data_IF_202628579735
#
_entry.id   IF_202628579735
#
_cell.length_a   1.000
_cell.length_b   1.000
_cell.length_c   1.000
_cell.angle_alpha   90.00
_cell.angle_beta   90.00
_cell.angle_gamma   90.00
#
_symmetry.space_group_name_H-M   'P 1'
#
loop_
_entity.id
_entity.type
_entity.pdbx_description
1 polymer ?
#
# COMPACT_ATOMS: atom_id res chain seq x y z
N UNK A 1 9.43 13.16 -8.76
CA UNK A 1 8.87 12.84 -7.22
C UNK A 1 9.42 13.17 -5.86
N UNK A 2 8.79 14.19 -5.02
CA UNK A 2 9.27 14.38 -3.80
C UNK A 2 9.75 12.95 -3.25
N UNK A 3 11.01 12.86 -2.16
CA UNK A 3 11.35 11.99 -1.37
C UNK A 3 10.30 11.35 -0.68
N UNK A 4 8.72 12.48 -0.20
CA UNK A 4 8.43 11.63 0.79
C UNK A 4 7.58 10.25 -0.08
N UNK A 5 6.64 11.22 -1.07
CA UNK A 5 6.00 10.28 -2.28
C UNK A 5 6.45 9.12 -2.54
N UNK A 6 7.96 9.11 -2.81
CA UNK A 6 8.75 7.70 -2.98
C UNK A 6 8.75 7.07 -1.50
N UNK A 7 8.94 7.14 -0.45
CA UNK A 7 8.89 7.00 0.64
C UNK A 7 7.10 5.93 1.23
N UNK A 8 6.44 6.90 0.98
CA UNK A 8 4.72 6.44 1.05
C UNK A 8 4.43 5.23 -0.29
N UNK A 9 5.05 5.44 -1.14
CA UNK A 9 5.08 4.58 -2.09
C UNK A 9 5.14 3.28 -2.12
N UNK A 10 6.99 3.01 -1.88
CA UNK A 10 7.52 1.74 -1.55
C UNK A 10 6.83 0.98 -0.08
N UNK A 11 5.99 1.98 0.70
CA UNK A 11 5.77 1.46 1.95
C UNK A 11 4.52 1.22 2.20
N UNK A 12 3.62 0.81 0.47
CA UNK A 12 2.65 0.32 0.25
C UNK A 12 2.55 -1.38 1.04
N UNK A 13 3.65 -1.99 0.81
CA UNK A 13 4.67 -3.28 1.15
C UNK A 13 5.20 -2.81 2.46
N UNK A 14 5.09 -3.80 3.55
CA UNK A 14 5.94 -3.57 4.41
C UNK A 14 7.61 -3.40 3.87
N UNK A 15 8.46 -2.34 3.99
CA UNK A 15 9.57 -2.10 3.53
C UNK A 15 10.93 -1.77 4.78
N UNK A 16 11.89 -2.51 4.88
CA UNK A 16 12.77 -2.40 5.83
C UNK A 16 13.61 -1.27 5.41
N UNK A 17 14.69 -0.39 6.74
CA UNK A 17 15.32 0.65 6.32
C UNK A 17 16.46 0.23 5.23
N UNK A 18 16.79 -0.87 4.98
CA UNK A 18 17.87 -1.14 3.93
C UNK A 18 17.08 -1.44 2.39
N UNK A 19 16.32 -1.66 2.41
CA UNK A 19 15.33 -1.80 1.37
C UNK A 19 14.98 -0.23 0.72
N UNK A 20 14.68 0.93 1.66
CA UNK A 20 14.02 2.11 1.72
C UNK A 20 15.49 3.00 1.16
N UNK A 21 16.83 2.47 1.62
CA UNK A 21 17.91 3.05 1.58
C UNK A 21 18.29 3.19 -0.05
N UNK A 22 17.89 1.87 -0.33
CA UNK A 22 18.45 1.37 -1.89
C UNK A 22 17.40 1.94 -2.95
N UNK A 23 16.71 2.21 -2.72
CA UNK A 23 15.11 2.94 -3.22
C UNK A 23 15.28 4.39 -3.03
N UNK A 24 15.59 5.18 -2.11
CA UNK A 24 15.46 6.36 -1.97
C UNK A 24 16.89 7.01 -2.70
N UNK A 25 17.78 6.59 -2.21
CA UNK A 25 19.47 6.88 -2.59
C UNK A 25 19.82 7.89 -1.65
N UNK A 26 19.03 8.22 -0.43
CA UNK A 26 19.36 8.75 0.91
C UNK A 26 20.33 8.44 1.64
N UNK A 27 21.11 9.40 2.71
CA UNK A 27 22.42 9.10 3.63
C UNK A 27 20.93 8.26 4.30
N UNK A 28 22.23 7.76 5.68
CA UNK A 28 21.97 6.72 6.96
C UNK A 28 21.05 8.04 7.49
N UNK A 29 21.12 9.11 7.84
CA UNK A 29 21.05 9.86 8.36
C UNK A 29 19.63 10.29 8.14
N UNK A 30 19.76 11.05 6.82
CA UNK A 30 18.47 11.68 5.95
C UNK A 30 17.59 10.76 5.68
N UNK A 31 17.04 9.21 5.60
CA UNK A 31 16.24 8.61 5.97
C UNK A 31 15.90 8.35 7.20
N UNK A 32 16.79 8.14 7.92
CA UNK A 32 15.94 8.08 9.26
C UNK A 32 15.67 9.28 9.87
N UNK A 33 15.61 10.57 9.74
CA UNK A 33 14.92 11.74 9.82
C UNK A 33 14.07 11.88 9.24
N UNK A 34 13.68 11.17 7.61
CA UNK A 34 12.26 11.65 6.70
C UNK A 34 11.44 10.15 7.62
N UNK A 35 11.91 9.10 7.88
CA UNK A 35 10.92 8.01 8.31
C UNK A 35 10.08 8.53 9.77
N UNK A 36 11.62 8.95 10.66
CA UNK A 36 10.85 9.29 11.80
C UNK A 36 9.60 10.44 11.59
N UNK A 37 9.93 11.44 10.61
CA UNK A 37 8.79 12.15 10.46
C UNK A 37 7.51 12.03 9.95
N UNK A 38 7.60 11.04 8.81
CA UNK A 38 6.31 10.00 8.57
C UNK A 38 5.26 9.48 9.30
N UNK A 39 6.47 8.78 10.71
CA UNK A 39 5.75 7.81 11.54
C UNK A 39 5.28 8.98 12.25
N UNK A 40 5.82 10.44 12.65
CA UNK A 40 5.44 10.96 13.46
C UNK A 40 4.10 11.99 13.15
N UNK A 41 3.84 12.19 11.89
CA UNK A 41 2.94 12.20 11.11
C UNK A 41 1.51 11.42 10.97
N UNK A 42 2.00 10.10 11.62
CA UNK A 42 0.68 8.93 11.43
C UNK A 42 0.16 8.41 9.77
N UNK A 43 1.37 8.99 9.02
CA UNK A 43 1.72 8.28 7.30
C UNK A 43 2.42 7.11 7.36
N UNK A 44 3.21 7.01 8.49
CA UNK A 44 3.47 5.44 8.22
C UNK A 44 3.45 4.50 9.87
N UNK A 45 3.70 3.31 10.01
CA UNK A 45 3.59 2.45 11.15
C UNK A 45 4.94 1.72 10.98
N UNK A 46 5.83 1.50 12.38
CA UNK A 46 7.05 0.51 11.87
C UNK A 46 6.39 -0.70 12.62
N UNK A 47 6.52 -1.37 12.39
CA UNK A 47 6.06 -2.85 12.39
C UNK A 47 7.72 -3.99 12.56
N UNK A 48 7.72 -4.85 13.01
CA UNK A 48 8.44 -6.08 13.16
C UNK A 48 9.10 -6.34 11.67
N UNK A 49 8.20 -6.41 10.42
CA UNK A 49 8.50 -6.70 9.10
C UNK A 49 9.19 -5.29 8.06
N UNK A 50 9.06 -4.13 9.39
CA UNK A 50 9.65 -2.82 8.37
C UNK A 50 8.19 -1.48 8.75
N UNK A 51 8.32 -0.85 7.27
CA UNK A 51 7.73 0.64 7.53
C UNK A 51 6.79 0.25 6.46
N UNK A 52 5.54 0.53 6.95
CA UNK A 52 4.08 0.34 6.59
C UNK A 52 3.30 1.19 6.20
N UNK A 53 2.85 1.70 5.16
CA UNK A 53 1.60 2.98 5.17
C UNK A 53 0.49 2.68 5.96
N UNK A 54 0.24 4.06 6.38
CA UNK A 54 -1.34 3.75 7.32
C UNK A 54 -2.38 4.60 6.36
N UNK A 55 -3.62 3.94 6.71
CA UNK A 55 -5.02 4.75 5.80
C UNK A 55 -4.54 6.43 5.34
N UNK A 56 -4.17 7.11 6.89
CA UNK A 56 -3.71 8.54 6.56
C UNK A 56 -2.61 8.55 5.30
N UNK A 57 -1.20 7.94 5.49
CA UNK A 57 -0.90 8.08 4.48
C UNK A 57 -0.63 7.58 3.33
N UNK A 58 -1.98 6.54 2.74
CA UNK A 58 -2.56 6.20 1.77
C UNK A 58 -3.11 7.52 0.83
N UNK A 59 -4.02 8.41 1.65
CA UNK A 59 -5.15 9.55 1.54
C UNK A 59 -3.64 10.66 1.19
N UNK A 60 -3.12 10.52 2.11
CA UNK A 60 -1.45 11.99 1.55
C UNK A 60 -1.37 11.57 0.32
N UNK A 61 -0.99 10.50 0.31
CA UNK A 61 -0.21 10.09 -1.10
C UNK A 61 -1.12 10.11 -2.49
N UNK A 62 -2.48 10.44 -1.93
CA UNK A 62 -3.42 10.64 -3.54
C UNK A 62 -4.26 9.58 -3.48
N UNK A 63 -4.02 8.51 -2.86
CA UNK A 63 -4.94 7.52 -3.09
C UNK A 63 -6.51 8.10 -2.38
N UNK A 64 -7.24 7.36 -3.40
CA UNK A 64 -8.80 7.76 -3.31
C UNK A 64 -9.66 6.64 -3.08
N UNK A 65 -11.30 6.61 -2.56
CA UNK A 65 -11.82 5.50 -2.46
C UNK A 65 -12.95 5.72 -2.98
N UNK A 66 -13.90 4.83 -4.02
CA UNK A 66 -14.62 4.70 -4.68
C UNK A 66 -15.65 3.55 -4.18
N UNK A 67 -16.43 3.80 -4.12
CA UNK A 67 -17.72 2.69 -3.68
C UNK A 67 -18.96 2.23 -4.93
N UNK A 68 -18.51 1.02 -5.78
CA UNK A 68 -19.55 0.57 -6.47
C UNK A 68 -19.88 -0.85 -6.57
N UNK A 69 -21.78 -1.00 -6.48
CA UNK A 69 -22.63 -2.18 -6.14
C UNK A 69 -22.06 -2.49 -5.00
N UNK A 70 -21.42 -2.28 -4.21
CA UNK A 70 -20.82 -2.42 -2.51
C UNK A 70 -19.58 -3.30 -2.64
N UNK A 71 -19.16 -2.67 -3.55
CA UNK A 71 -17.45 -2.73 -3.63
C UNK A 71 -16.25 -1.68 -3.12
N UNK A 72 -15.96 -1.75 -2.23
CA UNK A 72 -15.13 -0.63 -2.25
C UNK A 72 -13.69 -0.74 -2.91
N UNK A 73 -13.24 0.22 -3.24
CA UNK A 73 -11.85 0.07 -4.40
C UNK A 73 -11.27 1.83 -4.13
N UNK A 74 -9.78 1.25 -3.47
CA UNK A 74 -8.59 1.86 -2.73
C UNK A 74 -8.04 2.10 -4.02
N UNK A 75 -7.72 3.37 -4.85
CA UNK A 75 -7.21 3.32 -6.15
C UNK A 75 -6.52 4.74 -6.04
N UNK A 76 -5.24 4.87 -6.90
CA UNK A 76 -4.61 5.89 -7.30
C UNK A 76 -3.83 5.90 -8.83
N UNK A 77 -4.44 6.68 -9.59
CA UNK A 77 -3.89 6.79 -11.07
C UNK A 77 -4.90 6.10 -12.14
N UNK A 78 -5.55 5.50 -11.41
CA UNK A 78 -6.74 4.79 -12.37
C UNK A 78 -8.55 5.68 -12.45
N UNK A 79 -8.52 5.64 -13.82
CA UNK A 79 -9.62 6.67 -13.80
C UNK A 79 -11.58 5.65 -13.17
N UNK A 80 -12.34 6.00 -13.13
CA UNK A 80 -13.37 5.42 -12.52
C UNK A 80 -14.05 5.01 -13.51
N UNK A 81 -14.14 4.84 -14.89
CA UNK A 81 -14.57 4.23 -15.94
C UNK A 81 -14.34 3.22 -15.74
N UNK A 82 -12.68 3.00 -15.80
CA UNK A 82 -12.24 1.52 -15.43
C UNK A 82 -12.22 0.56 -14.07
N UNK A 83 -12.84 1.79 -13.15
CA UNK A 83 -12.76 0.65 -12.05
C UNK A 83 -14.41 0.79 -12.14
N UNK A 84 -15.55 1.06 -12.72
CA UNK A 84 -16.83 0.17 -13.25
C UNK A 84 -17.01 -0.92 -14.08
N UNK A 85 -16.35 -0.59 -14.98
CA UNK A 85 -15.46 -1.98 -15.92
C UNK A 85 -15.22 -3.13 -15.09
N UNK A 86 -14.36 -2.82 -13.85
CA UNK A 86 -13.86 -4.03 -13.22
C UNK A 86 -14.73 -4.57 -12.31
N UNK A 87 -15.48 -3.82 -11.55
CA UNK A 87 -17.03 -3.55 -10.72
C UNK A 87 -17.76 -4.28 -11.17
N UNK A 88 -18.18 -4.17 -12.86
CA UNK A 88 -18.89 -4.85 -13.55
C UNK A 88 -19.15 -7.05 -13.59
N UNK A 89 -17.45 -6.54 -13.86
CA UNK A 89 -16.80 -8.29 -14.33
C UNK A 89 -16.66 -8.80 -12.79
N UNK A 90 -16.68 -8.56 -11.68
CA UNK A 90 -16.90 -9.16 -10.33
C UNK A 90 -18.45 -9.18 -10.15
N UNK A 91 -19.49 -8.59 -10.54
CA UNK A 91 -20.85 -9.02 -10.35
C UNK A 91 -21.21 -9.83 -10.13
N UNK A 92 -21.80 -10.60 -8.35
CA UNK A 92 -22.22 -11.78 -8.66
C UNK A 92 -21.11 -12.81 -8.09
N UNK A 93 -19.80 -12.05 -8.24
CA UNK A 93 -19.18 -12.86 -6.89
C UNK A 93 -19.16 -13.15 -5.77
N UNK A 94 -19.55 -14.06 -4.77
CA UNK A 94 -19.78 -13.81 -3.56
C UNK A 94 -18.83 -13.57 -2.66
N UNK A 95 -17.38 -13.82 -2.87
CA UNK A 95 -16.61 -14.19 -2.26
C UNK A 95 -15.05 -14.36 -3.32
N UNK A 96 -14.28 -12.82 -3.01
CA UNK A 96 -13.25 -13.15 -3.96
C UNK A 96 -11.89 -11.89 -2.97
N UNK A 97 -10.91 -11.98 -3.70
CA UNK A 97 -9.73 -11.02 -2.77
C UNK A 97 -8.68 -10.75 -4.28
N UNK A 98 -8.60 -9.39 -4.08
CA UNK A 98 -8.02 -9.02 -5.73
C UNK A 98 -6.98 -8.18 -4.92
N UNK A 99 -5.66 -8.22 -5.06
CA UNK A 99 -4.11 -7.44 -5.48
C UNK A 99 -3.65 -7.68 -6.68
N UNK A 100 -3.42 -6.45 -6.92
CA UNK A 100 -3.11 -5.94 -8.44
C UNK A 100 -1.75 -5.17 -7.73
N UNK A 101 -0.58 -5.37 -9.11
CA UNK A 101 0.39 -4.50 -8.99
C UNK A 101 1.31 -4.39 -10.04
N UNK A 102 1.94 -3.37 -10.34
CA UNK A 102 2.67 -3.92 -11.99
C UNK A 102 3.90 -4.47 -11.50
N UNK A 103 4.24 -6.08 -11.96
CA UNK A 103 5.24 -7.26 -11.90
C UNK A 103 6.39 -6.46 -12.42
N UNK A 104 6.56 -5.22 -13.25
CA UNK A 104 7.87 -4.72 -13.32
C UNK A 104 8.80 -4.18 -11.67
N UNK A 105 7.58 -3.28 -11.07
CA UNK A 105 8.06 -2.61 -9.93
C UNK A 105 8.47 -3.82 -8.88
N UNK A 106 7.52 -5.45 -8.54
CA UNK A 106 7.57 -5.96 -7.53
C UNK A 106 7.87 -7.48 -7.96
N UNK A 107 9.11 -8.14 -6.96
CA UNK A 107 9.19 -9.34 -7.41
C UNK A 107 7.95 -9.86 -7.12
N UNK A 108 7.64 -11.30 -7.75
CA UNK A 108 6.33 -12.04 -7.54
C UNK A 108 6.58 -12.71 -6.16
N UNK A 109 7.54 -12.98 -5.64
CA UNK A 109 7.61 -13.33 -3.94
C UNK A 109 7.05 -12.33 -3.02
N UNK A 110 7.15 -11.45 -2.75
CA UNK A 110 7.03 -10.32 -2.40
C UNK A 110 5.34 -9.93 -2.67
N UNK A 111 4.70 -9.95 -3.47
CA UNK A 111 3.32 -10.35 -3.75
C UNK A 111 2.56 -11.20 -2.77
N UNK A 112 3.27 -12.10 -3.01
CA UNK A 112 2.49 -13.47 -1.78
C UNK A 112 2.27 -12.97 -0.46
N UNK A 113 3.65 -12.19 -0.13
CA UNK A 113 3.77 -11.78 1.47
C UNK A 113 2.77 -11.15 1.84
N UNK A 114 2.67 -10.00 0.79
CA UNK A 114 1.53 -8.72 0.76
C UNK A 114 0.15 -9.64 1.27
N UNK A 115 -0.18 -10.64 0.21
CA UNK A 115 -1.40 -11.18 0.54
C UNK A 115 -1.86 -12.04 1.21
N UNK A 116 -0.72 -12.79 2.18
CA UNK A 116 -0.72 -13.31 3.75
C UNK A 116 -0.75 -12.28 4.90
N UNK A 117 -0.83 -11.19 4.70
CA UNK A 117 -0.43 -10.02 5.40
C UNK A 117 -2.02 -9.42 5.78
N UNK A 118 -2.72 -9.20 4.07
CA UNK A 118 -4.21 -8.49 4.33
C UNK A 118 -4.91 -9.89 4.62
N UNK A 119 -4.74 -11.10 4.90
CA UNK A 119 -5.32 -11.77 5.22
C UNK A 119 -5.84 -12.07 6.79
N UNK A 120 -4.30 -12.34 7.26
CA UNK A 120 -4.31 -12.93 8.85
C UNK A 120 -4.59 -11.22 9.46
N UNK A 121 -4.86 -10.32 8.91
CA UNK A 121 -5.48 -8.95 9.87
C UNK A 121 -6.65 -8.66 9.59
N UNK A 122 -7.36 -9.83 8.64
CA UNK A 122 -8.83 -9.58 8.79
C UNK A 122 -9.49 -10.84 9.92
N UNK A 123 -8.68 -11.50 9.53
CA UNK A 123 -9.06 -13.03 11.05
C UNK A 123 -8.51 -12.56 12.15
N UNK A 124 -7.81 -11.57 12.66
CA UNK A 124 -7.50 -11.44 13.80
C UNK A 124 -8.86 -10.24 14.51
N UNK A 125 -9.84 -9.88 13.20
CA UNK A 125 -10.76 -9.34 13.72
C UNK A 125 -12.22 -10.30 14.23
N UNK A 126 -12.15 -11.41 14.20
CA UNK A 126 -13.28 -12.25 14.10
C UNK A 126 -13.15 -12.67 15.33
N UNK A 127 -11.96 -12.79 16.39
CA UNK A 127 -11.56 -13.63 17.54
C UNK A 127 -11.43 -12.79 19.01
#
# INVERSE_FOLDING_TARGET
MRTRDKILEECRVPKTFKELKGVTGLSDAGLSKALKALVKEGLLTKTDMGYVITERGGLSSGERTLVIGGMSFVYRGVNEETLRKIAELLKGMEDFHICVGRTNLVPNDELKEVLLLALDTQRGREG
#
